data_IF_299853175901
#
_entry.id   IF_299853175901
#
_cell.length_a   1.000
_cell.length_b   1.000
_cell.length_c   1.000
_cell.angle_alpha   90.00
_cell.angle_beta   90.00
_cell.angle_gamma   90.00
#
_symmetry.space_group_name_H-M   'P 1'
#
loop_
_entity.id
_entity.type
_entity.pdbx_description
1 polymer ?
#
# COMPACT_ATOMS: atom_id res chain seq x y z
N UNK A 1 62.08 38.95 -8.31
CA UNK A 1 62.73 38.40 -7.04
C UNK A 1 63.48 37.35 -6.91
N UNK A 2 64.18 36.27 -7.74
CA UNK A 2 65.97 36.22 -7.92
C UNK A 2 65.28 35.34 -6.83
N UNK A 3 66.44 34.00 -6.70
CA UNK A 3 67.47 33.65 -7.77
C UNK A 3 67.70 32.41 -6.77
N UNK A 4 67.81 31.13 -7.93
CA UNK A 4 69.36 30.59 -7.50
C UNK A 4 69.77 29.14 -6.94
N UNK A 5 69.62 27.71 -7.05
CA UNK A 5 70.77 27.39 -6.38
C UNK A 5 71.04 27.23 -4.89
N UNK A 6 71.38 25.94 -4.94
CA UNK A 6 71.79 25.15 -3.95
C UNK A 6 71.99 23.55 -3.39
N UNK A 7 72.36 22.52 -3.99
CA UNK A 7 73.28 21.50 -3.41
C UNK A 7 72.58 20.88 -2.49
N UNK A 8 72.79 19.49 -2.34
CA UNK A 8 73.83 18.26 -2.70
C UNK A 8 73.75 16.74 -2.64
N UNK A 9 74.52 16.60 -3.94
CA UNK A 9 74.21 14.75 -4.10
C UNK A 9 74.45 13.85 -2.70
N UNK A 10 74.45 13.00 -3.06
CA UNK A 10 74.65 11.34 -2.83
C UNK A 10 74.19 10.15 -3.47
N UNK A 11 74.83 9.50 -4.30
CA UNK A 11 74.40 7.84 -4.81
C UNK A 11 75.74 7.16 -4.13
N UNK A 12 75.20 5.75 -3.91
CA UNK A 12 75.88 5.23 -4.32
C UNK A 12 75.08 4.04 -5.48
N UNK A 13 75.43 3.57 -6.35
CA UNK A 13 76.15 2.24 -7.17
C UNK A 13 75.26 1.42 -7.32
N UNK A 14 75.42 0.95 -8.26
CA UNK A 14 74.74 -0.32 -8.98
C UNK A 14 74.88 -1.20 -8.53
N UNK A 15 73.47 -2.29 -9.10
CA UNK A 15 73.46 -3.01 -9.33
C UNK A 15 72.28 -3.76 -9.96
N UNK A 16 71.78 -3.98 -11.31
CA UNK A 16 71.07 -5.19 -12.00
C UNK A 16 71.69 -5.91 -11.44
N UNK A 17 70.59 -7.21 -11.87
CA UNK A 17 70.56 -8.31 -12.60
C UNK A 17 68.95 -8.71 -12.73
N UNK A 18 68.91 -8.65 -14.10
CA UNK A 18 67.86 -10.01 -14.52
C UNK A 18 66.39 -9.40 -14.49
N UNK A 19 65.85 -9.28 -16.20
CA UNK A 19 64.68 -10.30 -16.33
C UNK A 19 64.02 -11.52 -15.84
N UNK A 20 63.00 -11.63 -15.40
CA UNK A 20 61.76 -13.21 -14.83
C UNK A 20 61.04 -12.62 -14.59
N UNK A 21 60.20 -12.85 -15.60
CA UNK A 21 58.45 -13.05 -15.59
C UNK A 21 57.54 -12.20 -14.68
N UNK A 22 57.19 -11.16 -14.92
CA UNK A 22 56.11 -10.32 -14.38
C UNK A 22 54.97 -10.67 -15.25
N UNK A 23 54.24 -12.13 -15.77
CA UNK A 23 52.85 -11.71 -16.80
C UNK A 23 51.94 -12.68 -16.20
N UNK A 24 52.23 -13.00 -14.75
CA UNK A 24 50.86 -13.78 -14.27
C UNK A 24 50.11 -13.64 -13.38
N UNK A 25 49.83 -12.36 -12.95
CA UNK A 25 49.15 -11.93 -11.45
C UNK A 25 47.82 -10.48 -11.85
N UNK A 26 48.03 -10.35 -13.46
CA UNK A 26 46.61 -9.23 -13.88
C UNK A 26 45.56 -10.12 -14.09
N UNK A 27 45.38 -11.19 -14.02
CA UNK A 27 44.33 -12.14 -14.68
C UNK A 27 43.11 -12.37 -13.29
N UNK A 28 43.66 -12.58 -12.07
CA UNK A 28 42.38 -12.96 -11.39
C UNK A 28 41.92 -11.72 -10.42
N UNK A 29 42.84 -10.67 -10.05
CA UNK A 29 42.95 -9.23 -9.39
C UNK A 29 41.26 -8.78 -10.42
N UNK A 30 41.68 -8.98 -11.75
CA UNK A 30 40.00 -8.43 -12.91
C UNK A 30 38.85 -9.38 -12.76
N UNK A 31 39.06 -10.77 -12.48
CA UNK A 31 38.31 -11.91 -12.30
C UNK A 31 37.29 -11.20 -10.76
N UNK A 32 37.96 -11.57 -9.98
CA UNK A 32 37.63 -11.05 -8.62
C UNK A 32 36.85 -9.60 -8.22
N UNK A 33 37.49 -8.03 -8.97
CA UNK A 33 36.65 -7.03 -9.30
C UNK A 33 35.28 -7.05 -10.40
N UNK A 34 35.60 -8.14 -10.90
CA UNK A 34 34.16 -8.17 -11.96
C UNK A 34 32.99 -9.03 -10.90
N UNK A 35 33.84 -10.14 -10.53
CA UNK A 35 32.74 -10.81 -9.63
C UNK A 35 31.69 -10.22 -8.53
N UNK A 36 33.25 -9.28 -7.90
CA UNK A 36 32.06 -8.92 -6.60
C UNK A 36 31.43 -7.37 -7.50
N UNK A 37 31.77 -6.56 -7.90
CA UNK A 37 30.87 -5.61 -8.99
C UNK A 37 29.80 -6.34 -9.31
N UNK A 38 29.62 -7.37 -10.07
CA UNK A 38 28.02 -8.46 -10.35
C UNK A 38 27.50 -9.15 -9.33
N UNK A 39 28.16 -9.71 -8.27
CA UNK A 39 27.54 -9.73 -6.91
C UNK A 39 26.84 -8.31 -6.37
N UNK A 40 27.20 -7.32 -6.22
CA UNK A 40 27.07 -6.17 -5.85
C UNK A 40 25.96 -5.68 -6.29
N UNK A 41 26.29 -5.59 -7.81
CA UNK A 41 25.02 -5.51 -8.94
C UNK A 41 23.63 -5.67 -8.73
N UNK A 42 23.97 -7.81 -8.47
CA UNK A 42 22.70 -8.17 -8.77
C UNK A 42 22.06 -8.42 -7.33
N UNK A 43 23.32 -7.81 -6.01
CA UNK A 43 22.40 -7.84 -5.08
C UNK A 43 21.48 -6.09 -4.82
N UNK A 44 22.26 -5.41 -5.58
CA UNK A 44 21.64 -3.67 -5.56
C UNK A 44 20.04 -4.04 -6.36
N UNK A 45 19.83 -4.88 -7.56
CA UNK A 45 18.56 -4.91 -8.38
C UNK A 45 17.76 -5.93 -7.81
N UNK A 46 18.10 -6.86 -6.57
CA UNK A 46 17.20 -7.76 -5.78
C UNK A 46 16.52 -6.29 -4.99
N UNK A 47 17.36 -5.81 -4.22
CA UNK A 47 16.70 -4.71 -3.24
C UNK A 47 15.71 -3.72 -4.24
N UNK A 48 15.86 -3.59 -5.54
CA UNK A 48 15.33 -2.76 -5.50
C UNK A 48 14.02 -3.15 -6.16
N UNK A 49 14.12 -4.08 -6.47
CA UNK A 49 12.46 -4.89 -6.78
C UNK A 49 12.11 -5.33 -5.38
N UNK A 50 12.43 -5.46 -4.55
CA UNK A 50 11.79 -5.61 -3.08
C UNK A 50 10.91 -4.85 -3.14
N UNK A 51 11.67 -3.63 -2.67
CA UNK A 51 11.30 -2.16 -2.31
C UNK A 51 10.39 -2.00 -3.57
N UNK A 52 9.96 -2.36 -4.93
CA UNK A 52 9.35 -1.81 -5.66
C UNK A 52 7.91 -2.66 -5.04
N UNK A 53 8.19 -3.98 -4.81
CA UNK A 53 7.23 -5.04 -4.77
C UNK A 53 6.04 -4.62 -3.23
N UNK A 54 7.36 -4.24 -2.36
CA UNK A 54 6.53 -3.83 -1.17
C UNK A 54 5.82 -2.14 -0.78
N UNK A 55 5.97 -1.48 -2.04
CA UNK A 55 5.51 -0.43 -2.53
C UNK A 55 3.85 -0.62 -2.96
N UNK A 56 4.11 -2.11 -4.10
CA UNK A 56 2.87 -2.04 -4.88
C UNK A 56 2.23 -3.23 -3.84
N UNK A 57 2.35 -3.27 -2.96
CA UNK A 57 1.72 -4.63 -1.80
C UNK A 57 0.86 -3.34 -1.19
N UNK A 58 1.36 -2.76 -0.43
CA UNK A 58 1.05 -1.66 -0.01
C UNK A 58 -0.11 -0.45 -0.04
N UNK A 59 0.28 -0.29 -1.74
CA UNK A 59 -1.40 0.02 -2.68
C UNK A 59 -2.21 -0.67 -2.59
N UNK A 60 -2.05 -2.13 -2.98
CA UNK A 60 -2.85 -2.53 -3.37
C UNK A 60 -3.62 -2.82 -1.41
N UNK A 61 -3.13 -3.17 -0.77
CA UNK A 61 -3.72 -3.16 0.10
C UNK A 61 -4.40 -2.20 1.00
N UNK A 62 -4.20 -0.49 0.55
CA UNK A 62 -4.64 0.63 0.40
C UNK A 62 -6.14 0.62 -0.43
N UNK A 63 -6.24 0.16 -1.41
CA UNK A 63 -6.88 -0.13 -2.70
C UNK A 63 -8.19 -0.90 -2.19
N UNK A 64 -7.32 -2.08 -1.52
CA UNK A 64 -8.65 -3.14 -0.79
C UNK A 64 -9.59 -2.77 0.07
N UNK A 65 -8.68 -1.83 1.04
CA UNK A 65 -9.45 -1.33 2.37
C UNK A 65 -10.64 -0.53 1.96
N UNK A 66 -10.05 0.42 0.98
CA UNK A 66 -11.31 1.53 0.28
C UNK A 66 -12.47 0.37 -0.18
N UNK A 67 -12.34 -0.47 -1.04
CA UNK A 67 -13.03 -1.37 -1.94
C UNK A 67 -14.27 -2.00 -0.54
N UNK A 68 -13.43 -2.61 0.66
CA UNK A 68 -13.73 -3.09 1.98
C UNK A 68 -14.74 -2.45 2.72
N UNK A 69 -14.18 -0.87 2.65
CA UNK A 69 -15.26 -0.08 3.21
C UNK A 69 -16.36 0.54 2.26
N UNK A 70 -16.30 0.53 1.03
CA UNK A 70 -17.18 0.48 0.01
C UNK A 70 -18.33 -0.16 0.09
N UNK A 71 -17.92 -1.69 -0.36
CA UNK A 71 -18.86 -2.76 0.33
C UNK A 71 -19.72 -2.64 1.39
N UNK A 72 -19.17 -2.50 2.73
CA UNK A 72 -19.34 -2.55 4.16
C UNK A 72 -20.59 -1.18 4.18
N UNK A 73 -20.21 -0.12 3.75
CA UNK A 73 -21.41 0.89 3.49
C UNK A 73 -22.87 0.58 2.78
N UNK A 74 -22.44 0.11 1.73
CA UNK A 74 -23.60 -0.37 0.75
C UNK A 74 -24.00 -1.36 1.64
N UNK A 75 -23.74 -2.22 2.43
CA UNK A 75 -24.88 -3.33 3.47
C UNK A 75 -25.44 -2.20 4.50
N UNK A 76 -24.69 -1.47 5.12
CA UNK A 76 -25.46 -0.35 5.55
C UNK A 76 -26.83 0.46 5.02
N UNK A 77 -26.89 0.56 3.75
CA UNK A 77 -27.87 1.73 3.25
C UNK A 77 -27.22 2.26 2.56
N UNK A 78 -25.53 2.85 2.23
CA UNK A 78 -25.26 4.04 1.87
C UNK A 78 -25.09 3.44 0.36
N UNK A 79 -25.13 4.78 -0.51
CA UNK A 79 -25.06 5.14 -1.98
C UNK A 79 -24.05 5.61 -2.17
N UNK A 80 -22.58 4.56 -2.73
CA UNK A 80 -21.58 5.32 -3.30
C UNK A 80 -21.66 5.77 -4.41
N UNK A 81 -21.10 6.73 -4.74
CA UNK A 81 -21.04 6.90 -7.12
C UNK A 81 -19.36 7.10 -6.45
N UNK A 82 -19.20 6.35 -7.68
CA UNK A 82 -17.82 6.04 -8.06
C UNK A 82 -17.57 6.75 -9.32
N UNK A 83 -16.71 7.43 -9.37
CA UNK A 83 -16.00 7.40 -10.97
C UNK A 83 -14.99 6.72 -11.54
N UNK A 84 -15.23 6.59 -13.31
CA UNK A 84 -14.74 5.74 -14.00
C UNK A 84 -12.81 5.98 -13.65
N UNK A 85 -12.47 4.62 -13.80
CA UNK A 85 -11.05 4.50 -13.77
C UNK A 85 -10.54 5.06 -14.96
N UNK A 86 -9.38 6.58 -15.46
CA UNK A 86 -9.12 6.44 -16.51
C UNK A 86 -7.97 5.46 -16.80
N UNK A 87 -7.34 4.52 -15.96
CA UNK A 87 -6.56 3.46 -16.83
C UNK A 87 -7.06 2.41 -15.61
N UNK A 88 -7.05 1.22 -16.34
CA UNK A 88 -7.02 -0.15 -15.17
C UNK A 88 -5.34 -0.51 -15.07
N UNK A 89 -5.10 0.03 -14.19
CA UNK A 89 -3.87 -0.75 -13.60
C UNK A 89 -3.70 -2.94 -13.52
N UNK A 90 -2.64 -2.76 -14.63
CA UNK A 90 -1.87 -4.29 -14.48
C UNK A 90 -1.45 -4.85 -13.30
N UNK A 91 -0.77 -4.48 -12.15
CA UNK A 91 -0.26 -4.55 -11.34
C UNK A 91 -0.31 -4.54 -9.91
N UNK A 92 -1.18 -2.91 -10.57
CA UNK A 92 -1.07 -2.00 -8.86
C UNK A 92 -2.49 -1.78 -8.92
N UNK A 93 -3.55 -2.26 -7.67
CA UNK A 93 -5.08 -1.68 -8.02
C UNK A 93 -4.69 -0.16 -7.62
N UNK A 94 -5.91 0.58 -8.02
CA UNK A 94 -6.07 1.79 -7.74
C UNK A 94 -6.61 2.10 -6.72
N UNK A 95 -7.12 3.34 -5.90
CA UNK A 95 -7.93 3.87 -5.27
C UNK A 95 -9.05 4.53 -6.14
N UNK A 96 -10.27 4.18 -5.91
CA UNK A 96 -11.36 4.74 -6.69
C UNK A 96 -11.59 5.56 -6.06
N UNK A 97 -11.88 6.88 -7.07
CA UNK A 97 -12.37 8.17 -6.69
C UNK A 97 -13.89 7.91 -6.18
N UNK A 98 -14.13 8.28 -5.67
CA UNK A 98 -16.05 8.49 -5.05
C UNK A 98 -16.00 10.07 -5.00
N UNK A 99 -17.47 10.20 -5.60
CA UNK A 99 -17.71 11.62 -6.05
C UNK A 99 -18.32 11.99 -5.26
N UNK A 100 -19.81 10.90 -4.39
CA UNK A 100 -20.17 11.41 -3.86
C UNK A 100 -20.33 10.08 -2.93
N UNK A 101 -21.13 10.50 -1.56
CA UNK A 101 -21.85 9.17 -0.70
C UNK A 101 -23.16 10.04 0.27
N UNK A 102 -24.25 9.02 -0.52
CA UNK A 102 -25.05 9.56 0.01
C UNK A 102 -26.02 8.20 0.86
N UNK A 103 -26.79 9.15 2.34
CA UNK A 103 -27.27 7.44 2.53
C UNK A 103 -29.38 8.14 2.94
N UNK A 104 -29.98 7.19 2.88
CA UNK A 104 -31.46 7.63 2.77
C UNK A 104 -31.80 9.15 2.25
N UNK A 105 -31.31 9.34 0.82
CA UNK A 105 -31.37 10.26 -0.04
C UNK A 105 -30.64 11.58 0.12
N UNK A 106 -29.85 11.90 1.09
CA UNK A 106 -29.63 13.07 2.30
C UNK A 106 -27.75 13.01 1.84
N UNK A 107 -27.52 13.83 1.07
CA UNK A 107 -25.63 13.67 0.63
C UNK A 107 -25.12 13.89 1.88
N UNK A 108 -23.99 13.26 1.90
CA UNK A 108 -22.93 13.23 3.05
C UNK A 108 -21.75 13.56 3.25
N UNK A 109 -21.34 13.56 1.60
CA UNK A 109 -20.17 13.85 1.35
C UNK A 109 -20.13 13.81 -0.16
N UNK A 110 -19.33 14.77 -0.58
CA UNK A 110 -19.13 15.22 -2.08
C UNK A 110 -17.59 15.57 -2.05
N UNK A 111 -17.33 15.33 -3.26
CA UNK A 111 -15.21 14.70 -3.33
C UNK A 111 -15.08 16.35 -3.80
N UNK A 112 -15.79 17.34 -4.28
CA UNK A 112 -15.49 18.79 -5.07
C UNK A 112 -15.51 20.10 -3.16
N UNK A 113 -15.95 19.55 -2.21
CA UNK A 113 -16.25 19.89 -1.01
C UNK A 113 -15.29 20.25 -0.62
N UNK A 114 -13.58 18.79 -0.85
CA UNK A 114 -12.61 18.83 -0.25
C UNK A 114 -11.96 19.63 -1.04
N UNK A 115 -11.18 20.80 -1.01
CA UNK A 115 -10.25 21.60 -1.22
C UNK A 115 -9.05 21.30 -0.90
N UNK A 116 -7.56 20.89 -1.14
CA UNK A 116 -6.71 20.54 -0.53
C UNK A 116 -5.93 22.10 -0.85
N UNK A 117 -5.12 22.36 0.19
CA UNK A 117 -4.16 23.49 0.19
C UNK A 117 -2.50 23.14 -0.43
N UNK A 118 -2.88 22.58 -1.69
CA UNK A 118 -1.55 21.72 -1.71
C UNK A 118 -1.28 22.56 -3.50
N UNK A 119 -0.05 22.81 -3.80
CA UNK A 119 -0.24 23.10 -5.57
C UNK A 119 -0.05 22.13 -6.45
N UNK A 120 0.87 21.34 -5.96
CA UNK A 120 0.99 19.74 -6.71
C UNK A 120 -0.48 19.25 -6.75
N UNK A 121 -1.15 18.95 -8.53
CA UNK A 121 -2.05 18.15 -8.46
C UNK A 121 -1.35 16.20 -8.23
N UNK A 122 -0.60 15.65 -8.35
CA UNK A 122 -0.55 14.47 -7.66
C UNK A 122 -0.49 14.34 -5.77
N UNK A 123 -0.14 15.40 -5.13
CA UNK A 123 -0.21 16.04 -3.99
C UNK A 123 -1.67 16.21 -4.01
N UNK A 124 -2.20 17.03 -3.94
CA UNK A 124 -3.62 17.31 -3.95
C UNK A 124 -4.64 15.36 -4.26
N UNK A 125 -4.54 14.83 -5.11
CA UNK A 125 -4.92 13.81 -5.42
C UNK A 125 -4.82 12.76 -4.48
N UNK A 126 -3.68 12.77 -3.54
CA UNK A 126 -3.67 11.47 -2.35
C UNK A 126 -3.87 12.45 -1.08
N UNK A 127 -4.35 13.76 -1.36
CA UNK A 127 -5.25 14.35 -0.24
C UNK A 127 -6.63 13.71 0.17
N UNK A 128 -6.92 14.21 -1.44
CA UNK A 128 -8.59 13.54 -1.70
C UNK A 128 -8.79 11.98 -1.14
N UNK A 129 -7.75 11.17 -1.74
CA UNK A 129 -8.05 9.58 -1.40
C UNK A 129 -7.82 9.77 0.04
N UNK A 130 -6.61 10.52 0.72
CA UNK A 130 -6.92 10.21 2.15
C UNK A 130 -8.32 10.69 2.74
N UNK A 131 -8.32 11.77 2.45
CA UNK A 131 -9.89 12.66 3.12
C UNK A 131 -10.71 11.23 2.84
N UNK A 132 -11.08 10.88 1.41
CA UNK A 132 -12.48 10.31 1.25
C UNK A 132 -12.38 9.01 2.02
N UNK A 133 -10.88 8.23 2.53
CA UNK A 133 -10.64 7.03 3.09
C UNK A 133 -11.35 7.16 4.47
N UNK A 134 -10.59 8.38 5.07
CA UNK A 134 -11.38 9.02 6.67
C UNK A 134 -12.35 9.11 6.89
N UNK A 135 -13.22 9.31 5.82
CA UNK A 135 -14.52 9.94 5.61
C UNK A 135 -15.40 8.40 5.56
N UNK A 136 -14.77 7.47 5.07
CA UNK A 136 -15.41 6.03 4.91
C UNK A 136 -15.79 5.39 6.10
N UNK A 137 -14.54 5.39 7.23
CA UNK A 137 -13.89 4.90 7.97
C UNK A 137 -14.66 5.75 9.23
N UNK A 138 -15.23 7.02 9.27
CA UNK A 138 -15.92 7.72 9.99
C UNK A 138 -17.26 7.42 9.82
N UNK A 139 -17.93 6.83 8.41
CA UNK A 139 -19.58 6.40 8.12
C UNK A 139 -19.48 5.19 8.67
N UNK A 140 -18.35 4.42 8.63
CA UNK A 140 -18.29 2.89 9.52
C UNK A 140 -18.64 2.96 10.89
N UNK A 141 -17.62 4.05 11.56
CA UNK A 141 -17.96 4.51 12.77
C UNK A 141 -18.90 4.43 12.93
N UNK A 142 -19.85 5.25 12.79
CA UNK A 142 -20.93 5.39 13.02
C UNK A 142 -22.11 4.55 12.95
N UNK A 143 -21.54 2.92 12.53
CA UNK A 143 -22.67 2.04 12.59
C UNK A 143 -22.66 1.86 14.14
N UNK A 144 -23.29 1.59 14.62
CA UNK A 144 -23.10 1.25 16.63
C UNK A 144 -22.41 -0.17 16.65
N UNK A 145 -22.61 -1.03 15.82
CA UNK A 145 -21.72 -2.41 16.02
C UNK A 145 -20.51 -2.86 15.48
N UNK A 146 -20.06 -1.79 15.08
CA UNK A 146 -18.78 -1.69 13.95
C UNK A 146 -17.89 -1.31 15.20
N UNK A 147 -16.20 -1.68 15.63
CA UNK A 147 -15.22 -1.08 15.98
C UNK A 147 -14.33 -1.43 15.33
N UNK A 148 -13.60 -0.55 14.83
CA UNK A 148 -12.05 -0.32 14.32
C UNK A 148 -11.62 0.23 15.22
N UNK A 149 -9.80 -0.77 15.09
CA UNK A 149 -8.55 -0.37 15.70
C UNK A 149 -7.76 0.07 14.42
N UNK A 150 -7.41 1.54 14.42
CA UNK A 150 -6.51 1.96 13.56
C UNK A 150 -4.91 1.46 14.04
N UNK A 151 -4.26 1.17 12.58
CA UNK A 151 -2.50 1.65 12.45
C UNK A 151 -1.79 2.62 12.52
N UNK A 152 -1.33 2.74 13.91
CA UNK A 152 -0.47 4.22 14.00
C UNK A 152 0.49 4.10 12.73
N UNK A 153 0.32 5.36 12.12
CA UNK A 153 1.08 5.71 11.11
C UNK A 153 1.95 7.18 11.37
N UNK A 154 3.12 7.05 10.45
CA UNK A 154 3.94 8.27 10.80
C UNK A 154 3.30 9.21 9.96
N UNK A 155 3.45 10.58 10.95
CA UNK A 155 2.73 12.05 10.11
C UNK A 155 3.71 11.80 9.12
N UNK A 156 2.46 12.70 8.29
CA UNK A 156 3.12 13.65 7.00
C UNK A 156 3.78 14.77 7.37
N UNK A 157 5.01 14.80 6.83
CA UNK A 157 5.54 16.32 7.09
C UNK A 157 4.88 17.86 6.25
N UNK A 158 3.96 17.69 5.49
CA UNK A 158 2.65 17.99 5.56
C UNK A 158 1.25 18.20 6.20
N UNK A 159 1.72 17.82 7.83
CA UNK A 159 0.67 17.40 8.62
C UNK A 159 -0.26 16.39 8.69
N UNK A 160 -1.44 16.68 9.58
CA UNK A 160 -2.56 15.36 9.41
C UNK A 160 -3.04 15.11 8.14
N UNK A 161 -3.17 16.27 7.11
CA UNK A 161 -4.08 16.06 5.99
C UNK A 161 -3.92 14.70 4.96
N UNK A 162 -2.19 14.21 5.01
CA UNK A 162 -1.75 13.74 4.14
C UNK A 162 -1.81 12.00 4.44
N UNK A 163 -2.02 11.80 5.76
CA UNK A 163 -1.61 10.10 5.93
C UNK A 163 -2.65 9.74 5.97
N UNK A 164 -3.17 8.36 4.83
CA UNK A 164 -4.26 7.53 4.89
C UNK A 164 -4.40 6.86 6.47
N UNK A 165 -5.65 6.96 6.71
CA UNK A 165 -6.02 6.02 8.17
C UNK A 165 -5.60 4.25 7.59
N UNK A 166 -5.38 4.31 8.56
CA UNK A 166 -5.49 2.12 7.87
C UNK A 166 -5.78 1.51 9.19
N UNK A 167 -7.02 0.40 8.46
CA UNK A 167 -7.17 -0.37 9.99
C UNK A 167 -5.92 -1.52 10.33
N UNK A 168 -6.41 -1.95 11.33
CA UNK A 168 -5.72 -2.56 11.80
C UNK A 168 -6.82 -4.29 11.97
N UNK A 169 -7.45 -3.86 13.02
CA UNK A 169 -8.58 -4.56 13.04
C UNK A 169 -9.75 -4.02 13.15
N UNK A 170 -10.84 -4.86 12.19
CA UNK A 170 -12.13 -4.15 12.23
C UNK A 170 -13.23 -5.49 12.58
N UNK A 171 -14.25 -4.69 13.78
CA UNK A 171 -14.90 -6.12 14.26
C UNK A 171 -16.41 -5.36 14.13
N UNK A 172 -17.30 -6.56 13.94
CA UNK A 172 -19.02 -6.11 13.79
C UNK A 172 -19.32 -7.59 14.10
N UNK A 173 -20.50 -7.28 15.02
CA UNK A 173 -21.60 -8.40 15.59
C UNK A 173 -20.59 -9.46 16.39
N UNK A 174 -19.59 -8.96 16.87
CA UNK A 174 -18.60 -9.81 17.98
C UNK A 174 -17.56 -10.27 16.51
N UNK A 175 -17.68 -10.64 15.38
CA UNK A 175 -16.76 -11.32 14.47
C UNK A 175 -15.41 -10.17 14.52
N UNK A 176 -14.62 -10.69 14.09
CA UNK A 176 -13.43 -10.05 14.11
C UNK A 176 -12.27 -10.12 12.86
N UNK A 177 -12.30 -9.17 11.86
CA UNK A 177 -11.57 -9.39 10.87
C UNK A 177 -10.13 -8.38 11.00
N UNK A 178 -8.89 -9.26 10.57
CA UNK A 178 -7.47 -8.46 10.64
C UNK A 178 -7.39 -8.21 9.40
N UNK A 179 -6.19 -7.26 9.07
CA UNK A 179 -6.01 -7.15 7.80
C UNK A 179 -5.82 -8.09 6.75
N UNK A 180 -5.45 -9.13 6.86
CA UNK A 180 -5.27 -10.15 5.76
C UNK A 180 -6.73 -10.49 5.30
N UNK A 181 -7.96 -10.54 5.81
CA UNK A 181 -9.01 -10.72 5.82
C UNK A 181 -9.40 -9.52 5.15
N UNK A 182 -9.26 -8.38 5.74
CA UNK A 182 -10.07 -7.23 4.80
C UNK A 182 -9.30 -6.77 3.37
N UNK A 183 -8.02 -7.60 3.24
CA UNK A 183 -7.05 -6.77 2.09
C UNK A 183 -8.05 -8.27 1.30
N UNK A 184 -7.77 -9.88 1.21
CA UNK A 184 -9.06 -10.43 1.07
C UNK A 184 -10.43 -9.92 -0.06
N UNK A 185 -11.43 -10.09 1.30
CA UNK A 185 -12.55 -9.20 0.62
C UNK A 185 -12.49 -8.11 0.20
N UNK A 186 -11.66 -7.15 0.39
CA UNK A 186 -11.42 -6.01 -0.38
C UNK A 186 -10.86 -5.77 -1.83
N UNK A 187 -10.13 -7.02 -1.91
CA UNK A 187 -9.42 -7.35 -3.57
C UNK A 187 -10.67 -7.68 -4.35
N UNK A 188 -11.44 -8.95 -3.92
CA UNK A 188 -12.88 -9.24 -4.60
C UNK A 188 -14.17 -8.51 -4.85
N UNK A 189 -13.96 -7.43 -3.59
CA UNK A 189 -14.87 -6.28 -3.76
C UNK A 189 -14.41 -5.04 -5.03
N UNK A 190 -13.07 -4.72 -4.84
CA UNK A 190 -12.50 -4.06 -6.20
C UNK A 190 -12.98 -4.56 -7.36
N UNK A 191 -12.62 -6.25 -7.52
CA UNK A 191 -12.59 -6.34 -9.01
C UNK A 191 -14.43 -6.13 -8.91
N UNK A 192 -15.37 -6.69 -8.13
CA UNK A 192 -16.23 -6.82 -8.58
C UNK A 192 -16.92 -5.14 -9.38
N UNK A 193 -16.35 -4.21 -8.33
CA UNK A 193 -16.50 -2.74 -8.78
C UNK A 193 -16.18 -2.25 -10.14
N UNK A 194 -15.23 -3.08 -10.46
CA UNK A 194 -14.56 -3.00 -11.99
C UNK A 194 -15.19 -3.48 -13.25
N UNK A 195 -16.18 -4.65 -13.05
CA UNK A 195 -16.55 -5.62 -13.63
C UNK A 195 -18.01 -4.64 -13.88
N UNK A 196 -18.83 -3.92 -12.94
CA UNK A 196 -20.38 -2.93 -12.90
C UNK A 196 -19.76 -1.84 -13.51
N UNK A 197 -18.67 -1.45 -13.33
CA UNK A 197 -18.27 0.08 -13.78
C UNK A 197 -18.98 0.57 -15.35
N UNK A 198 -19.70 1.51 -15.00
CA UNK A 198 -20.00 1.52 -16.54
C UNK A 198 -19.40 2.49 -17.46
N UNK A 199 -19.72 3.70 -18.66
CA UNK A 199 -19.08 4.13 -19.27
C UNK A 199 -18.79 5.79 -18.67
N UNK A 200 -19.39 5.79 -17.77
CA UNK A 200 -18.89 7.49 -16.59
C UNK A 200 -18.79 6.84 -15.50
N UNK A 201 -19.42 6.52 -14.66
CA UNK A 201 -19.41 6.02 -13.18
C UNK A 201 -20.02 3.97 -12.79
N UNK A 202 -19.79 4.48 -11.58
CA UNK A 202 -20.50 3.05 -11.14
C UNK A 202 -21.08 3.40 -9.78
N UNK A 203 -22.22 2.94 -9.45
CA UNK A 203 -23.39 3.47 -8.37
C UNK A 203 -23.35 2.04 -7.61
N UNK A 204 -22.64 2.35 -6.49
CA UNK A 204 -22.51 1.04 -5.48
C UNK A 204 -23.44 1.19 -4.16
N UNK A 205 -24.56 0.33 -3.83
CA UNK A 205 -25.29 0.66 -2.59
C UNK A 205 -25.93 -1.02 -2.63
N UNK A 206 -27.22 -0.85 -1.72
CA UNK A 206 -27.74 -2.00 -0.94
C UNK A 206 -28.16 -3.14 -2.44
N UNK A 207 -28.17 -2.81 -3.38
CA UNK A 207 -28.72 -3.78 -4.86
C UNK A 207 -27.63 -3.80 -5.50
N UNK A 208 -26.42 -3.80 -5.26
CA UNK A 208 -25.35 -4.24 -5.38
C UNK A 208 -25.18 -5.76 -4.93
N UNK A 209 -26.28 -6.50 -4.85
CA UNK A 209 -26.08 -8.13 -4.26
C UNK A 209 -24.53 -8.63 -4.14
N UNK A 210 -24.23 -9.11 -5.67
CA UNK A 210 -22.87 -9.42 -5.34
C UNK A 210 -21.61 -8.86 -4.96
N UNK A 211 -21.32 -7.77 -4.24
CA UNK A 211 -21.07 -6.93 -3.62
C UNK A 211 -20.99 -7.19 -2.10
N UNK A 212 -22.15 -6.86 -1.73
CA UNK A 212 -22.85 -6.24 -0.24
C UNK A 212 -23.09 -7.95 -0.08
N UNK A 213 -23.27 -9.42 -0.54
CA UNK A 213 -23.50 -10.31 -0.02
C UNK A 213 -21.96 -11.13 0.06
N UNK A 214 -20.88 -10.86 -0.51
CA UNK A 214 -19.44 -11.28 0.23
C UNK A 214 -19.44 -11.31 1.57
N UNK A 215 -19.92 -9.50 1.85
CA UNK A 215 -19.55 -9.25 3.01
C UNK A 215 -20.00 -10.09 4.19
N UNK A 216 -21.56 -10.17 3.98
CA UNK A 216 -22.50 -10.72 4.69
C UNK A 216 -22.42 -12.40 4.59
N UNK A 217 -22.07 -13.03 3.81
CA UNK A 217 -21.78 -14.22 3.38
C UNK A 217 -20.59 -14.67 5.01
N UNK A 218 -19.12 -13.55 4.08
CA UNK A 218 -17.94 -14.00 5.20
C UNK A 218 -18.26 -13.63 6.76
N UNK A 219 -19.33 -13.01 6.90
CA UNK A 219 -19.57 -12.60 8.72
C UNK A 219 -20.21 -13.61 8.77
N UNK A 220 -21.45 -14.14 8.42
CA UNK A 220 -22.27 -15.23 8.87
C UNK A 220 -21.45 -16.33 8.95
N UNK A 221 -20.19 -16.86 8.34
CA UNK A 221 -19.62 -17.85 7.77
C UNK A 221 -18.75 -18.09 9.26
N UNK A 222 -18.15 -16.56 9.54
CA UNK A 222 -17.04 -16.63 11.06
C UNK A 222 -17.53 -16.70 11.84
N UNK A 223 -19.03 -16.40 12.29
CA UNK A 223 -19.83 -16.17 13.37
C UNK A 223 -20.23 -17.52 13.79
N UNK A 224 -20.46 -18.54 12.62
CA UNK A 224 -21.13 -19.75 13.23
C UNK A 224 -19.47 -20.50 13.65
N UNK A 225 -18.32 -20.38 13.29
CA UNK A 225 -17.69 -20.71 13.18
C UNK A 225 -17.08 -20.42 14.93
N UNK A 226 -17.47 -19.25 15.11
CA UNK A 226 -16.68 -18.78 16.46
C UNK A 226 -17.63 -19.01 17.66
N UNK A 227 -19.07 -19.29 16.99
CA UNK A 227 -20.34 -20.47 18.19
C UNK A 227 -20.36 -21.63 18.07
N UNK A 228 -19.35 -22.31 17.29
CA UNK A 228 -19.48 -23.91 17.00
C UNK A 228 -18.34 -24.18 17.80
N UNK A 229 -17.26 -23.13 18.72
CA UNK A 229 -16.23 -23.79 19.12
C UNK A 229 -16.34 -23.50 21.20
N UNK A 230 -17.30 -23.22 20.93
CA UNK A 230 -17.91 -22.65 22.56
C UNK A 230 -18.37 -24.23 23.28
N UNK A 231 -18.87 -24.87 22.71
CA UNK A 231 -19.70 -26.17 23.36
C UNK A 231 -18.31 -27.49 23.63
N UNK A 232 -17.59 -27.02 24.01
CA UNK A 232 -16.43 -28.27 24.30
C UNK A 232 -15.22 -27.75 25.54
N UNK A 233 -16.46 -27.35 26.49
CA UNK A 233 -16.15 -27.22 28.07
C UNK A 233 -17.37 -27.20 28.90
N UNK A 234 -17.91 -28.41 28.90
CA UNK A 234 -18.68 -29.23 29.87
C UNK A 234 -18.78 -30.24 29.85
N UNK A 235 -17.80 -31.36 30.28
CA UNK A 235 -17.69 -32.34 30.62
C UNK A 235 -16.17 -32.49 31.82
N UNK A 236 -15.92 -32.16 32.52
CA UNK A 236 -14.83 -32.95 33.46
C UNK A 236 -15.51 -32.40 34.91
N UNK A 237 -16.11 -33.12 35.61
CA UNK A 237 -16.37 -33.11 37.07
C UNK A 237 -15.46 -32.48 37.97
#
# INVERSE_FOLDING_TARGET
>A
MCDSDGQLLLRPINSEPNSVDIELNQKDNKKELTSSKSKQNKKQETYQEEMLNAKRKSKNRDAAQQSFLIGLLATFGYELKINKLYKKGKTTSQLFTISSIKKEGTLVYKSYDVVPEVEDLRDKRRCLDAVTNSKLLDLALNHPEVIIVEKKCRISKYGHAIGMRRIKTFSLNGCTLRIQDITKLGAQIHDMILEHMGEKDCLVNIQSYDITSIIQNYLSHRIKQESGNSDTVDDLL
#
